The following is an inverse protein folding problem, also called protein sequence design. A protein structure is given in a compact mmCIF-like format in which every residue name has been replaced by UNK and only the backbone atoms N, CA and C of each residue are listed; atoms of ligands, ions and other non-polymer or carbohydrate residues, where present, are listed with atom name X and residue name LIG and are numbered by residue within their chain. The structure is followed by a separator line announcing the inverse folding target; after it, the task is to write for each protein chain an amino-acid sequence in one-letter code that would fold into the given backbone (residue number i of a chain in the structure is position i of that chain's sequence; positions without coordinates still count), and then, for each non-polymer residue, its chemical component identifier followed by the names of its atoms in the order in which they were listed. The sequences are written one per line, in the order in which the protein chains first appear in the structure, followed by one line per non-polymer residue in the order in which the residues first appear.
data_IF_023397146261
#
_entry.id   IF_023397146261
#
_cell.length_a   1.000
_cell.length_b   1.000
_cell.length_c   1.000
_cell.angle_alpha   90.00
_cell.angle_beta   90.00
_cell.angle_gamma   90.00
#
_symmetry.space_group_name_H-M   'P 1'
#
loop_
_entity.id
_entity.type
_entity.pdbx_description
1 polymer ?
#
# COMPACT_ATOMS: atom_id res chain seq x y z
N UNK A 1 49.17 -29.25 -12.10
CA UNK A 1 47.71 -29.48 -11.21
C UNK A 1 47.55 -28.02 -10.65
N UNK A 2 48.20 -26.75 -10.28
CA UNK A 2 47.31 -25.60 -10.48
C UNK A 2 46.03 -24.70 -11.26
N UNK A 3 46.95 -24.91 -12.20
CA UNK A 3 46.23 -24.72 -13.88
C UNK A 3 45.21 -25.41 -14.26
N UNK A 4 45.32 -26.74 -13.80
CA UNK A 4 44.16 -27.93 -13.86
C UNK A 4 43.19 -27.44 -13.16
N UNK A 5 42.78 -27.31 -11.57
CA UNK A 5 42.02 -26.93 -11.27
C UNK A 5 41.26 -26.08 -11.16
N UNK A 6 42.02 -24.80 -11.62
CA UNK A 6 41.52 -23.94 -12.05
C UNK A 6 40.84 -23.96 -13.50
N UNK A 7 41.34 -24.37 -14.52
CA UNK A 7 40.24 -25.04 -15.67
C UNK A 7 39.24 -25.48 -15.41
N UNK A 8 39.73 -26.42 -14.76
CA UNK A 8 38.00 -27.32 -14.07
C UNK A 8 37.23 -26.39 -13.27
N UNK A 9 37.47 -25.54 -12.34
CA UNK A 9 36.44 -23.96 -11.59
C UNK A 9 36.05 -23.77 -12.40
N UNK A 10 36.98 -22.84 -13.93
CA UNK A 10 36.16 -22.38 -14.28
C UNK A 10 34.86 -23.31 -15.50
N UNK A 11 35.18 -24.04 -15.91
CA UNK A 11 34.50 -25.20 -16.49
C UNK A 11 33.01 -25.65 -15.43
N UNK A 12 33.13 -25.64 -14.18
CA UNK A 12 32.03 -25.77 -13.08
C UNK A 12 31.40 -24.55 -12.88
N UNK A 13 31.04 -23.42 -13.31
CA UNK A 13 30.62 -21.93 -12.89
C UNK A 13 29.40 -22.21 -14.33
N UNK A 14 29.51 -23.09 -15.07
CA UNK A 14 28.36 -22.76 -16.48
C UNK A 14 27.33 -22.80 -16.17
N UNK A 15 26.60 -23.81 -15.29
CA UNK A 15 25.56 -24.60 -14.91
C UNK A 15 24.91 -24.56 -13.34
N UNK A 16 25.20 -23.23 -12.91
CA UNK A 16 24.39 -23.48 -11.31
C UNK A 16 23.00 -22.70 -11.50
N UNK A 17 22.10 -22.76 -12.44
CA UNK A 17 20.97 -21.96 -12.47
C UNK A 17 20.16 -23.28 -13.63
N UNK A 18 19.76 -24.31 -13.45
CA UNK A 18 18.79 -25.07 -13.95
C UNK A 18 17.35 -24.83 -13.25
N UNK A 19 16.51 -24.90 -14.03
CA UNK A 19 15.44 -25.56 -13.37
C UNK A 19 14.90 -26.93 -13.10
N UNK A 20 14.61 -27.44 -12.01
CA UNK A 20 14.08 -28.73 -11.89
C UNK A 20 13.05 -29.33 -11.54
N UNK A 21 12.57 -30.46 -12.70
CA UNK A 21 11.15 -31.07 -12.55
C UNK A 21 11.13 -32.17 -11.81
N UNK A 22 10.27 -32.25 -10.53
CA UNK A 22 10.53 -33.58 -9.99
C UNK A 22 9.37 -34.01 -10.81
N UNK A 23 8.82 -35.31 -10.92
CA UNK A 23 8.06 -36.42 -11.59
C UNK A 23 7.55 -36.90 -10.39
N UNK A 24 6.39 -37.33 -10.07
CA UNK A 24 5.32 -38.13 -9.51
C UNK A 24 6.35 -39.24 -9.09
N UNK A 25 6.57 -40.33 -9.86
CA UNK A 25 7.42 -41.46 -9.87
C UNK A 25 8.77 -41.34 -9.29
N UNK A 26 9.12 -40.03 -8.34
CA UNK A 26 10.61 -39.68 -7.80
C UNK A 26 11.35 -39.21 -9.04
N UNK A 27 11.21 -39.12 -10.31
CA UNK A 27 12.23 -38.67 -11.42
C UNK A 27 12.93 -37.51 -11.01
N UNK A 28 13.40 -36.55 -11.48
CA UNK A 28 14.46 -35.45 -11.39
C UNK A 28 14.56 -35.48 -12.88
N UNK A 29 14.48 -34.11 -13.43
CA UNK A 29 15.00 -33.65 -14.69
C UNK A 29 15.20 -31.76 -14.32
N UNK A 30 16.98 -31.81 -14.63
CA UNK A 30 17.49 -30.30 -13.97
C UNK A 30 17.61 -29.99 -15.86
N UNK A 31 17.00 -28.83 -15.87
CA UNK A 31 17.11 -28.72 -17.36
C UNK A 31 16.35 -26.84 -17.52
N UNK A 32 15.84 -26.61 -18.83
CA UNK A 32 15.17 -25.23 -18.73
C UNK A 32 13.65 -25.26 -19.11
N UNK A 33 12.73 -24.68 -18.33
CA UNK A 33 11.17 -24.44 -18.81
C UNK A 33 11.28 -23.54 -20.09
N UNK A 34 10.47 -24.31 -21.00
CA UNK A 34 10.37 -23.70 -22.08
C UNK A 34 9.35 -22.87 -22.62
N UNK A 35 8.09 -23.60 -22.20
CA UNK A 35 6.55 -23.36 -22.13
C UNK A 35 5.68 -24.30 -21.54
N UNK A 36 4.64 -24.00 -22.07
CA UNK A 36 3.19 -24.68 -21.32
C UNK A 36 1.87 -24.53 -21.95
N UNK A 37 1.55 -25.53 -22.40
CA UNK A 37 0.03 -25.65 -22.84
C UNK A 37 -0.75 -26.27 -21.68
N UNK A 38 -2.59 -26.61 -21.97
CA UNK A 38 -3.40 -27.04 -20.92
C UNK A 38 -2.90 -28.79 -20.31
N UNK A 39 -1.93 -29.12 -20.96
CA UNK A 39 -2.07 -30.56 -20.39
C UNK A 39 -0.15 -30.78 -20.35
N UNK A 40 0.58 -30.30 -20.70
CA UNK A 40 2.41 -30.47 -20.94
C UNK A 40 3.04 -29.10 -20.91
N UNK A 41 4.07 -29.71 -20.66
CA UNK A 41 5.65 -28.68 -19.62
C UNK A 41 6.20 -28.92 -21.22
N UNK A 42 6.76 -28.28 -22.03
CA UNK A 42 8.36 -28.47 -22.44
C UNK A 42 9.39 -28.14 -21.88
N UNK A 43 10.36 -28.67 -21.42
CA UNK A 43 11.45 -28.63 -20.76
C UNK A 43 12.96 -28.71 -21.75
N UNK A 44 13.68 -28.10 -21.88
CA UNK A 44 15.14 -28.31 -22.20
C UNK A 44 15.80 -29.43 -21.21
N UNK A 45 16.11 -29.97 -21.45
CA UNK A 45 17.35 -31.37 -20.86
C UNK A 45 18.30 -31.69 -21.53
N UNK A 46 19.64 -31.00 -21.05
CA UNK A 46 20.82 -31.45 -21.94
C UNK A 46 20.78 -30.54 -23.19
N UNK A 47 20.32 -29.85 -23.48
CA UNK A 47 19.90 -29.02 -24.89
C UNK A 47 19.07 -29.41 -26.01
N UNK A 48 18.49 -31.20 -25.17
CA UNK A 48 17.09 -31.45 -26.46
C UNK A 48 15.73 -31.05 -25.23
N UNK A 49 14.86 -30.94 -26.28
CA UNK A 49 13.81 -30.37 -25.70
C UNK A 49 12.61 -31.48 -25.51
N UNK A 50 12.19 -32.27 -24.59
CA UNK A 50 11.26 -32.93 -23.87
C UNK A 50 9.87 -32.14 -23.78
N UNK A 51 8.61 -32.91 -23.49
CA UNK A 51 7.43 -32.79 -23.52
C UNK A 51 7.22 -33.99 -22.03
N UNK A 52 6.27 -32.99 -21.16
CA UNK A 52 6.20 -33.46 -20.15
C UNK A 52 4.67 -33.51 -19.56
N UNK A 53 3.89 -34.28 -19.36
CA UNK A 53 2.64 -34.49 -19.13
C UNK A 53 1.94 -34.04 -17.57
N UNK A 54 1.34 -33.11 -17.39
CA UNK A 54 0.95 -32.13 -16.13
C UNK A 54 0.58 -32.87 -15.20
N UNK A 55 -0.03 -33.99 -15.20
CA UNK A 55 -0.65 -35.37 -14.44
C UNK A 55 0.47 -36.28 -14.00
N UNK A 56 1.83 -36.15 -14.66
CA UNK A 56 2.31 -36.56 -14.07
C UNK A 56 3.95 -35.99 -13.30
N UNK A 57 3.78 -34.73 -13.43
CA UNK A 57 4.48 -33.23 -12.83
C UNK A 57 4.32 -33.63 -11.06
N UNK A 58 4.81 -33.74 -10.19
CA UNK A 58 5.10 -33.15 -8.72
C UNK A 58 5.26 -31.85 -8.17
N UNK A 59 6.27 -31.78 -8.68
CA UNK A 59 6.93 -29.93 -8.44
C UNK A 59 7.56 -29.97 -10.39
N UNK A 60 7.40 -28.16 -9.73
CA UNK A 60 8.85 -27.47 -11.22
C UNK A 60 8.91 -26.57 -10.34
N UNK A 61 10.20 -26.76 -10.14
CA UNK A 61 11.00 -25.71 -9.34
C UNK A 61 12.08 -25.03 -10.32
N UNK A 62 11.39 -23.30 -10.43
CA UNK A 62 12.10 -22.64 -12.18
C UNK A 62 13.07 -22.18 -10.67
N UNK A 63 14.11 -22.44 -11.27
CA UNK A 63 15.78 -21.54 -10.80
C UNK A 63 15.85 -20.27 -11.24
N UNK A 64 14.84 -19.79 -11.70
CA UNK A 64 14.94 -18.28 -12.43
C UNK A 64 15.41 -17.49 -11.27
N UNK A 65 16.43 -16.80 -11.03
CA UNK A 65 16.39 -15.19 -10.84
C UNK A 65 15.39 -14.44 -11.51
N UNK A 66 14.05 -14.13 -11.17
CA UNK A 66 13.25 -13.07 -11.60
C UNK A 66 13.39 -12.08 -11.00
N UNK A 67 12.94 -10.71 -11.63
CA UNK A 67 13.27 -9.54 -10.68
C UNK A 67 12.15 -9.38 -9.37
N UNK A 68 12.61 -8.91 -8.69
CA UNK A 68 11.78 -8.65 -7.66
C UNK A 68 11.11 -7.33 -8.06
N UNK A 69 9.44 -7.24 -7.93
CA UNK A 69 9.12 -6.31 -8.03
C UNK A 69 8.04 -5.94 -7.30
N UNK A 70 7.56 -4.53 -7.46
CA UNK A 70 6.43 -4.16 -6.67
C UNK A 70 5.04 -4.04 -7.70
N UNK A 71 3.62 -4.35 -7.26
CA UNK A 71 2.55 -4.00 -7.42
C UNK A 71 1.47 -3.60 -6.64
N UNK A 72 0.40 -2.77 -7.71
CA UNK A 72 -0.37 -2.53 -6.59
C UNK A 72 -1.82 -3.14 -7.43
N UNK A 73 -2.73 -3.70 -6.85
CA UNK A 73 -3.81 -3.97 -7.59
C UNK A 73 -4.81 -2.97 -7.41
N UNK A 74 -5.72 -2.83 -8.35
CA UNK A 74 -7.12 -1.79 -8.03
C UNK A 74 -8.01 -1.71 -6.55
N UNK A 75 -7.92 -3.47 -6.31
CA UNK A 75 -8.62 -3.76 -5.27
C UNK A 75 -8.14 -3.58 -3.85
N UNK A 76 -6.86 -3.05 -3.79
CA UNK A 76 -5.97 -3.08 -3.06
C UNK A 76 -5.68 -1.80 -2.52
N UNK A 77 -5.02 -1.38 -1.19
CA UNK A 77 -4.52 -0.25 -1.11
C UNK A 77 -3.15 -0.54 -0.64
N UNK A 78 -2.40 -1.71 -0.56
CA UNK A 78 -1.13 -1.70 -0.29
C UNK A 78 -0.25 -2.37 -1.25
N UNK A 79 1.02 -2.18 -1.53
CA UNK A 79 2.14 -2.17 -2.51
C UNK A 79 2.83 -3.33 -2.25
N UNK A 80 2.14 -4.31 -2.84
CA UNK A 80 3.06 -6.12 -2.80
C UNK A 80 4.38 -5.90 -3.02
N UNK A 81 5.65 -6.41 -2.40
CA UNK A 81 6.91 -6.05 -2.94
C UNK A 81 7.38 -7.26 -2.46
N UNK A 82 8.08 -8.12 -3.18
CA UNK A 82 9.49 -9.09 -3.17
C UNK A 82 8.41 -10.32 -3.66
N UNK A 83 7.24 -10.04 -4.78
CA UNK A 83 7.13 -10.63 -6.10
C UNK A 83 8.20 -11.32 -7.29
N UNK A 84 7.79 -12.20 -7.76
CA UNK A 84 8.44 -12.06 -8.74
C UNK A 84 7.70 -12.43 -9.91
N UNK A 85 8.00 -11.63 -11.09
CA UNK A 85 7.30 -11.40 -11.94
C UNK A 85 7.71 -12.33 -13.39
N UNK A 86 6.38 -13.00 -13.66
CA UNK A 86 6.63 -13.89 -14.51
C UNK A 86 6.75 -13.72 -15.83
N UNK A 87 5.69 -12.94 -16.12
CA UNK A 87 5.14 -12.58 -17.78
C UNK A 87 4.52 -10.97 -17.52
N UNK A 88 4.53 -10.42 -18.55
CA UNK A 88 4.07 -8.99 -18.16
C UNK A 88 3.13 -9.22 -20.49
N UNK A 89 1.88 -8.73 -20.44
CA UNK A 89 1.81 -8.89 -22.05
C UNK A 89 0.63 -6.99 -22.07
N UNK A 90 0.14 -7.26 -22.95
CA UNK A 90 -1.49 -6.09 -23.09
C UNK A 90 -2.44 -6.54 -22.38
N UNK A 91 -2.20 -7.69 -22.10
CA UNK A 91 -3.79 -7.89 -21.26
C UNK A 91 -3.86 -8.29 -19.81
N UNK A 92 -2.83 -8.82 -19.42
CA UNK A 92 -2.63 -10.03 -18.52
C UNK A 92 -0.96 -9.53 -17.46
N UNK A 93 -0.79 -9.76 -16.45
CA UNK A 93 0.22 -9.81 -15.80
C UNK A 93 -0.02 -11.14 -15.00
N UNK A 94 1.03 -11.95 -14.63
CA UNK A 94 1.43 -13.33 -13.94
C UNK A 94 2.40 -12.83 -12.92
N UNK A 95 2.38 -13.28 -11.62
CA UNK A 95 2.72 -13.32 -10.72
C UNK A 95 3.57 -14.60 -10.02
N UNK A 96 4.85 -15.02 -10.18
CA UNK A 96 4.87 -15.95 -8.70
C UNK A 96 5.18 -15.79 -7.52
N UNK A 97 4.23 -16.60 -6.34
CA UNK A 97 4.25 -16.24 -5.30
C UNK A 97 5.71 -16.40 -4.10
N UNK A 98 6.60 -16.71 -5.12
CA UNK A 98 8.13 -16.43 -4.76
C UNK A 98 8.95 -17.64 -5.12
N UNK A 99 10.28 -17.26 -5.16
CA UNK A 99 11.55 -18.05 -5.66
C UNK A 99 10.99 -19.52 -5.60
N UNK A 100 10.76 -20.45 -6.52
CA UNK A 100 10.96 -21.82 -6.09
C UNK A 100 9.59 -22.43 -6.32
N UNK A 101 8.29 -21.70 -6.48
CA UNK A 101 6.85 -21.84 -6.29
C UNK A 101 6.38 -22.47 -7.92
N UNK A 102 5.78 -22.89 -8.15
CA UNK A 102 4.69 -23.50 -9.29
C UNK A 102 3.44 -22.22 -9.31
N UNK A 103 3.16 -21.96 -8.16
CA UNK A 103 1.98 -21.42 -7.85
C UNK A 103 2.30 -19.79 -8.75
N UNK A 104 1.15 -19.22 -9.76
CA UNK A 104 1.05 -18.51 -10.22
C UNK A 104 -0.12 -17.71 -10.48
N UNK A 105 -0.07 -16.70 -10.15
CA UNK A 105 -1.41 -15.42 -10.27
C UNK A 105 -1.51 -14.70 -11.06
N UNK A 106 -2.52 -15.13 -11.72
CA UNK A 106 -2.90 -14.18 -13.16
C UNK A 106 -3.33 -13.03 -13.18
N UNK A 107 -3.43 -11.58 -13.15
CA UNK A 107 -3.95 -10.48 -13.19
C UNK A 107 -3.89 -9.89 -14.24
N UNK A 108 -5.48 -9.74 -14.44
CA UNK A 108 -5.93 -8.79 -15.74
C UNK A 108 -4.73 -7.71 -15.81
N UNK A 109 -4.12 -6.84 -16.55
CA UNK A 109 -3.72 -5.60 -16.81
C UNK A 109 -4.74 -4.67 -16.15
N UNK A 110 -6.11 -4.61 -16.76
CA UNK A 110 -7.09 -3.91 -16.20
C UNK A 110 -7.23 -3.49 -14.78
N UNK A 111 -7.29 -4.79 -14.11
CA UNK A 111 -6.98 -5.08 -12.40
C UNK A 111 -5.69 -4.12 -11.82
N UNK A 112 -4.53 -3.94 -12.54
CA UNK A 112 -3.55 -3.97 -11.97
C UNK A 112 -3.45 -2.19 -11.99
N UNK A 113 -3.04 -1.50 -11.13
CA UNK A 113 -2.86 0.01 -11.00
C UNK A 113 -1.24 0.94 -11.15
N UNK A 114 -0.44 -0.12 -10.91
CA UNK A 114 1.05 0.05 -10.93
C UNK A 114 1.92 -0.90 -11.07
N UNK A 115 3.08 -1.23 -11.87
CA UNK A 115 3.91 -2.14 -11.34
C UNK A 115 5.28 -1.00 -11.40
N UNK A 116 6.35 -1.76 -10.33
CA UNK A 116 7.36 -1.42 -10.67
C UNK A 116 8.72 -2.09 -10.59
N UNK A 117 10.41 -2.61 -11.15
CA UNK A 117 10.58 -3.17 -11.25
C UNK A 117 12.46 -2.19 -10.61
N UNK A 118 12.77 -2.01 -9.85
CA UNK A 118 14.04 -0.93 -8.93
C UNK A 118 15.00 -2.47 -8.82
N UNK A 119 16.34 -1.14 -9.06
CA UNK A 119 17.56 -2.10 -9.20
C UNK A 119 18.04 -3.24 -10.07
N UNK A 120 17.16 -2.99 -11.04
CA UNK A 120 17.22 -4.24 -12.33
C UNK A 120 18.70 -4.68 -12.48
N UNK A 121 19.34 -6.03 -12.51
CA UNK A 121 20.85 -6.54 -11.74
C UNK A 121 20.96 -6.94 -13.71
N UNK A 122 22.13 -6.47 -13.40
CA UNK A 122 22.70 -6.90 -15.27
C UNK A 122 22.39 -9.23 -15.63
N UNK A 123 21.97 -9.23 -14.40
CA UNK A 123 21.74 -10.51 -14.56
C UNK A 123 20.28 -11.00 -14.46
N UNK A 124 19.29 -9.85 -14.68
CA UNK A 124 17.60 -9.91 -14.62
C UNK A 124 17.78 -10.29 -16.15
N UNK A 125 16.86 -11.31 -16.82
CA UNK A 125 16.79 -11.29 -18.14
C UNK A 125 15.14 -10.86 -18.37
N UNK A 126 14.99 -9.42 -18.49
CA UNK A 126 13.55 -8.72 -18.56
C UNK A 126 13.25 -9.30 -20.02
N UNK A 127 14.34 -9.10 -21.07
CA UNK A 127 13.24 -10.29 -21.63
C UNK A 127 12.68 -11.24 -22.32
N UNK A 128 12.64 -12.18 -20.79
CA UNK A 128 12.12 -13.19 -20.72
C UNK A 128 10.60 -12.87 -20.16
N UNK A 129 10.49 -11.63 -20.38
CA UNK A 129 8.90 -11.76 -18.60
C UNK A 129 8.28 -10.52 -19.77
N UNK A 130 9.29 -9.71 -20.11
CA UNK A 130 8.09 -8.34 -21.03
C UNK A 130 7.83 -9.22 -22.44
N UNK A 131 6.61 -8.86 -22.84
CA UNK A 131 6.26 -9.43 -24.00
C UNK A 131 5.01 -8.24 -24.57
N UNK A 132 5.40 -8.70 -25.86
CA UNK A 132 4.48 -7.79 -27.21
C UNK A 132 3.31 -6.69 -26.25
N UNK A 133 3.39 -4.97 -26.75
CA UNK A 133 1.91 -4.66 -26.99
C UNK A 133 1.72 -3.84 -25.82
N UNK A 134 3.03 -4.12 -24.33
CA UNK A 134 2.73 -3.43 -22.78
C UNK A 134 3.60 -1.79 -23.53
N UNK A 135 2.80 -1.10 -22.75
CA UNK A 135 3.75 0.44 -22.52
C UNK A 135 4.23 0.39 -21.66
N UNK A 136 5.87 1.21 -21.52
CA UNK A 136 6.51 0.65 -20.10
C UNK A 136 7.38 2.44 -20.12
N UNK A 137 7.24 2.80 -19.22
CA UNK A 137 8.54 3.58 -18.88
C UNK A 137 9.45 3.37 -18.21
N UNK A 138 11.05 3.20 -18.90
CA UNK A 138 11.91 2.85 -18.82
C UNK A 138 12.68 3.77 -18.59
N UNK A 139 13.52 3.38 -17.49
CA UNK A 139 15.05 4.23 -16.74
C UNK A 139 16.29 3.70 -17.24
N UNK A 140 17.13 3.68 -18.12
CA UNK A 140 18.37 3.69 -18.47
C UNK A 140 19.57 4.29 -18.28
N UNK A 141 20.47 3.73 -18.13
CA UNK A 141 21.67 5.41 -17.13
C UNK A 141 21.55 6.35 -17.88
N UNK A 142 21.43 6.71 -19.31
CA UNK A 142 21.54 8.11 -19.79
C UNK A 142 20.17 8.59 -19.81
N UNK A 143 18.93 8.48 -19.87
CA UNK A 143 17.66 8.75 -19.78
C UNK A 143 16.68 7.93 -19.63
N UNK A 144 14.79 8.98 -19.18
CA UNK A 144 14.26 7.80 -19.40
C UNK A 144 13.07 7.92 -20.40
N UNK A 145 12.86 6.99 -20.73
CA UNK A 145 12.13 6.46 -22.19
C UNK A 145 10.69 5.91 -21.77
N UNK A 146 9.90 6.31 -22.66
CA UNK A 146 8.36 5.52 -23.10
C UNK A 146 8.56 4.50 -23.68
N UNK A 147 8.38 3.53 -23.72
CA UNK A 147 8.47 2.43 -25.20
C UNK A 147 7.42 1.85 -25.22
N UNK A 148 7.18 1.14 -26.44
CA UNK A 148 5.46 0.57 -26.41
C UNK A 148 6.66 -1.08 -27.29
N UNK A 149 6.20 -2.63 -26.15
CA UNK A 149 7.48 -3.46 -26.56
C UNK A 149 6.79 -4.15 -27.68
N UNK A 150 7.32 -4.37 -29.02
CA UNK A 150 6.89 -4.87 -30.01
C UNK A 150 7.47 -6.26 -30.06
N UNK A 151 8.50 -6.88 -29.27
CA UNK A 151 9.23 -8.07 -29.86
C UNK A 151 10.64 -8.32 -28.94
N UNK A 152 10.41 -9.55 -28.28
CA UNK A 152 11.85 -9.32 -27.62
C UNK A 152 12.76 -10.96 -27.80
N UNK A 153 14.20 -10.38 -27.59
CA UNK A 153 14.69 -11.96 -27.54
C UNK A 153 15.37 -12.28 -26.51
N UNK A 154 15.13 -13.56 -26.13
CA UNK A 154 15.54 -13.79 -24.47
C UNK A 154 16.65 -14.35 -24.84
N UNK A 155 17.33 -14.72 -25.71
CA UNK A 155 18.53 -15.45 -26.29
C UNK A 155 19.63 -14.03 -26.35
N UNK A 156 19.66 -13.21 -26.91
CA UNK A 156 20.34 -12.09 -26.93
C UNK A 156 20.15 -11.28 -25.89
N UNK A 157 19.33 -10.96 -25.25
CA UNK A 157 18.80 -10.01 -23.83
C UNK A 157 18.80 -9.14 -24.49
N UNK A 158 17.87 -9.14 -25.47
CA UNK A 158 17.17 -7.67 -26.14
C UNK A 158 16.02 -7.38 -25.95
N UNK A 159 15.34 -6.31 -26.40
CA UNK A 159 14.00 -5.84 -26.04
C UNK A 159 13.67 -4.81 -27.97
N UNK A 160 12.85 -5.23 -27.97
CA UNK A 160 12.92 -4.11 -29.35
C UNK A 160 11.13 -3.47 -29.07
N UNK A 161 11.42 -2.38 -29.00
CA UNK A 161 10.94 -1.23 -28.94
C UNK A 161 10.38 -0.52 -29.76
N UNK A 162 8.95 0.53 -29.59
CA UNK A 162 8.62 1.65 -30.72
C UNK A 162 8.60 2.73 -29.07
N UNK A 163 9.15 4.46 -29.30
CA UNK A 163 8.97 4.94 -28.64
C UNK A 163 7.40 5.87 -28.74
N UNK A 164 6.54 6.08 -29.99
CA UNK A 164 5.58 5.93 -30.53
C UNK A 164 4.92 5.14 -31.11
N UNK A 165 3.63 5.04 -31.62
CA UNK A 165 3.15 4.45 -32.69
C UNK A 165 3.61 4.24 -34.18
N UNK A 166 4.32 5.20 -34.71
CA UNK A 166 4.85 5.41 -36.07
C UNK A 166 6.07 5.55 -35.93
N UNK A 167 6.97 5.33 -34.42
CA UNK A 167 8.37 5.40 -34.34
C UNK A 167 8.76 4.06 -35.08
N UNK A 168 9.86 4.42 -35.22
CA UNK A 168 11.35 3.13 -36.07
C UNK A 168 10.89 2.12 -34.84
N UNK A 169 11.77 1.15 -35.21
CA UNK A 169 11.92 -0.18 -34.22
C UNK A 169 13.21 -0.08 -33.50
N UNK A 170 13.47 0.48 -32.31
CA UNK A 170 14.88 0.52 -31.77
C UNK A 170 15.27 -1.06 -31.14
N UNK A 171 16.37 -0.57 -30.12
CA UNK A 171 16.86 -1.89 -29.53
C UNK A 171 17.37 -1.57 -28.49
N UNK A 172 16.42 -2.39 -27.17
CA UNK A 172 17.45 -1.64 -25.91
C UNK A 172 18.00 -3.34 -24.97
N UNK A 173 19.02 -3.46 -24.65
CA UNK A 173 19.72 -4.38 -24.34
C UNK A 173 19.03 -4.62 -22.36
N UNK A 174 18.46 -5.80 -22.31
CA UNK A 174 18.48 -5.48 -20.63
C UNK A 174 19.68 -5.16 -19.81
N UNK A 175 20.74 -5.17 -19.82
CA UNK A 175 21.57 -4.73 -19.30
C UNK A 175 21.64 -3.36 -19.33
N UNK A 176 21.11 -2.33 -19.88
CA UNK A 176 21.44 -0.94 -19.74
C UNK A 176 19.79 -0.65 -19.51
N UNK A 177 18.97 -1.14 -18.73
CA UNK A 177 17.61 -1.12 -17.87
C UNK A 177 18.21 -0.86 -16.09
N UNK A 178 18.16 -0.41 -15.80
CA UNK A 178 18.10 0.61 -13.97
C UNK A 178 16.33 0.10 -14.03
N UNK A 179 15.40 0.54 -14.11
CA UNK A 179 14.08 0.66 -13.13
C UNK A 179 13.13 0.43 -14.35
N UNK A 180 12.01 -0.21 -14.37
CA UNK A 180 10.89 -0.39 -14.97
C UNK A 180 9.66 0.27 -14.85
N UNK A 181 8.79 0.92 -14.84
CA UNK A 181 7.77 1.61 -13.87
C UNK A 181 6.40 1.29 -15.49
N UNK A 182 5.30 0.70 -14.82
CA UNK A 182 4.28 1.17 -15.37
C UNK A 182 2.79 1.71 -14.75
N UNK A 183 2.00 2.39 -14.96
CA UNK A 183 1.02 2.72 -14.27
C UNK A 183 -0.02 2.47 -15.23
N UNK A 184 -1.20 2.63 -15.39
CA UNK A 184 -3.04 2.31 -15.24
C UNK A 184 -2.86 3.82 -15.94
N UNK A 185 -3.17 4.36 -16.63
CA UNK A 185 -3.79 6.12 -17.17
C UNK A 185 -4.85 5.87 -16.57
N UNK A 186 -5.96 5.22 -16.29
CA UNK A 186 -6.77 5.69 -15.32
C UNK A 186 -7.04 6.48 -14.12
N UNK A 187 -7.19 8.03 -14.74
CA UNK A 187 -6.81 8.85 -13.68
C UNK A 187 -7.74 8.94 -12.35
N UNK A 188 -9.00 8.14 -12.64
CA UNK A 188 -9.74 7.49 -11.49
C UNK A 188 -9.28 7.11 -10.18
N UNK A 189 -8.05 6.85 -10.10
CA UNK A 189 -7.39 6.18 -8.85
C UNK A 189 -6.69 6.84 -8.25
N UNK A 190 -5.46 7.70 -8.40
CA UNK A 190 -5.05 8.66 -7.52
C UNK A 190 -6.63 9.17 -6.33
N UNK A 191 -7.48 9.21 -6.78
CA UNK A 191 -8.44 9.99 -5.61
C UNK A 191 -8.46 8.33 -4.96
N UNK A 192 -8.26 6.99 -4.91
CA UNK A 192 -8.24 6.10 -3.70
C UNK A 192 -7.05 6.11 -3.25
N UNK A 193 -6.26 6.18 -3.89
CA UNK A 193 -4.56 5.88 -3.22
C UNK A 193 -4.40 7.44 -2.01
N UNK A 194 -5.02 8.21 -2.19
CA UNK A 194 -5.21 9.82 -1.85
C UNK A 194 -5.90 9.35 -0.54
N UNK A 195 -7.30 8.73 -0.55
CA UNK A 195 -8.17 8.55 -0.06
C UNK A 195 -7.67 7.27 0.92
N UNK A 196 -6.85 6.20 0.69
CA UNK A 196 -6.10 5.36 1.21
C UNK A 196 -4.65 5.43 2.18
N UNK A 197 -3.89 6.46 1.78
CA UNK A 197 -2.89 6.91 3.13
C UNK A 197 -4.22 7.71 4.06
N UNK A 198 -4.19 6.64 5.16
CA UNK A 198 -4.44 6.81 6.20
C UNK A 198 -3.23 7.83 7.13
N UNK A 199 -3.66 9.17 6.76
CA UNK A 199 -3.31 10.33 7.65
C UNK A 199 -3.66 9.56 8.63
N UNK A 200 -2.70 9.26 9.48
CA UNK A 200 -3.45 8.79 11.38
C UNK A 200 -2.79 10.38 11.72
N UNK A 201 -3.83 11.14 12.10
CA UNK A 201 -3.66 12.55 12.74
C UNK A 201 -3.23 11.98 13.85
N UNK A 202 -2.16 12.17 14.67
CA UNK A 202 -1.44 12.26 15.59
C UNK A 202 -2.29 12.10 16.73
N UNK A 203 -3.51 12.16 17.36
CA UNK A 203 -4.73 12.86 18.58
C UNK A 203 -5.97 12.57 17.79
N UNK A 204 -5.82 12.36 16.88
CA UNK A 204 -7.21 11.80 16.75
C UNK A 204 -7.87 10.34 17.08
N UNK A 205 -8.98 10.04 17.13
CA UNK A 205 -9.94 8.62 17.50
C UNK A 205 -9.81 7.68 16.40
N UNK A 206 -9.53 6.59 16.21
CA UNK A 206 -9.35 5.50 15.28
C UNK A 206 -10.22 4.37 15.95
N UNK A 207 -11.17 3.88 15.48
CA UNK A 207 -12.27 2.89 15.70
C UNK A 207 -12.22 1.40 14.97
N UNK A 208 -11.76 0.27 15.76
CA UNK A 208 -11.52 -1.00 15.48
C UNK A 208 -13.06 -2.01 15.59
N UNK A 209 -13.60 -2.63 14.91
CA UNK A 209 -14.44 -3.58 14.42
C UNK A 209 -16.05 -3.42 14.85
N UNK A 210 -16.54 -1.85 15.19
CA UNK A 210 -18.09 -1.64 15.63
C UNK A 210 -17.95 -0.31 15.31
N UNK A 211 -18.89 -0.05 13.95
CA UNK A 211 -19.27 1.09 13.69
C UNK A 211 -20.33 1.80 14.99
N UNK A 212 -21.23 0.70 15.92
CA UNK A 212 -21.90 1.66 16.96
C UNK A 212 -21.33 1.74 17.74
N UNK A 213 -19.77 1.34 18.09
CA UNK A 213 -19.00 1.47 19.17
C UNK A 213 -18.46 2.69 18.99
N UNK A 214 -17.85 2.99 18.23
CA UNK A 214 -16.79 4.05 17.00
C UNK A 214 -18.03 5.97 17.31
N UNK A 215 -19.18 5.69 16.70
CA UNK A 215 -20.19 6.09 16.95
C UNK A 215 -20.55 6.56 18.32
N UNK A 216 -20.84 5.95 18.92
CA UNK A 216 -20.96 6.41 20.16
C UNK A 216 -20.20 6.90 21.83
N UNK A 217 -18.87 6.05 21.03
CA UNK A 217 -17.71 7.03 21.50
C UNK A 217 -17.49 8.31 21.02
N UNK A 218 -17.23 8.37 19.58
CA UNK A 218 -16.91 10.00 19.14
C UNK A 218 -18.29 10.80 19.75
N UNK A 219 -19.24 10.50 19.64
CA UNK A 219 -20.76 11.35 19.87
C UNK A 219 -20.33 11.49 21.61
N UNK A 220 -19.99 10.92 22.37
CA UNK A 220 -19.92 10.87 23.48
C UNK A 220 -18.54 12.08 23.70
N UNK A 221 -17.76 11.85 23.09
CA UNK A 221 -16.63 12.49 23.19
C UNK A 221 -16.84 14.12 23.02
N UNK A 222 -17.23 14.55 21.92
CA UNK A 222 -18.25 15.79 21.39
C UNK A 222 -18.57 16.19 22.69
N UNK A 223 -20.06 15.54 23.42
CA UNK A 223 -21.12 15.63 24.47
C UNK A 223 -20.09 16.33 25.43
N UNK A 224 -19.55 15.94 25.89
CA UNK A 224 -18.51 15.88 27.15
C UNK A 224 -17.47 17.14 26.42
N UNK A 225 -16.63 16.97 25.50
CA UNK A 225 -16.12 18.50 24.67
C UNK A 225 -16.73 19.30 24.63
N UNK A 226 -17.84 18.98 24.36
CA UNK A 226 -19.01 20.86 24.82
C UNK A 226 -19.42 21.16 25.93
N UNK A 227 -19.25 20.28 26.96
CA UNK A 227 -20.01 20.31 28.73
C UNK A 227 -18.83 21.14 28.78
N UNK A 228 -17.30 21.11 28.61
CA UNK A 228 -16.47 21.92 28.81
C UNK A 228 -16.50 23.27 29.07
N UNK A 229 -16.76 24.11 27.75
CA UNK A 229 -16.64 25.61 27.21
C UNK A 229 -18.26 26.26 27.67
N UNK A 230 -19.13 25.14 28.06
CA UNK A 230 -20.41 25.86 28.33
C UNK A 230 -20.28 26.05 29.80
N UNK A 231 -18.99 24.94 30.62
CA UNK A 231 -19.28 24.88 32.88
C UNK A 231 -18.43 26.18 32.77
N UNK A 232 -17.28 26.46 32.02
CA UNK A 232 -16.22 27.25 31.73
C UNK A 232 -17.35 28.73 31.86
N UNK A 233 -18.00 28.85 31.22
CA UNK A 233 -18.64 29.94 31.04
C UNK A 233 -19.27 30.33 32.17
N UNK A 234 -20.02 29.41 32.32
CA UNK A 234 -20.76 29.16 33.82
C UNK A 234 -20.15 29.59 34.74
N UNK A 235 -19.28 28.95 35.00
CA UNK A 235 -18.41 29.48 36.40
C UNK A 235 -18.06 31.06 36.43
N UNK A 236 -17.54 31.58 34.98
CA UNK A 236 -17.08 33.16 34.54
C UNK A 236 -18.42 33.89 34.97
N UNK A 237 -19.33 33.42 34.63
CA UNK A 237 -20.50 34.14 34.92
C UNK A 237 -20.87 34.27 36.45
N UNK A 238 -20.91 33.34 37.29
CA UNK A 238 -20.88 32.53 38.09
C UNK A 238 -19.92 33.75 39.08
N UNK A 239 -18.63 33.62 38.62
CA UNK A 239 -18.07 35.22 39.21
C UNK A 239 -18.09 36.25 39.09
N UNK A 240 -18.32 36.85 37.91
CA UNK A 240 -18.54 37.92 37.57
C UNK A 240 -20.07 38.60 38.34
N UNK A 241 -20.78 37.90 38.40
CA UNK A 241 -22.53 38.46 39.10
C UNK A 241 -21.94 37.83 41.17
N UNK A 242 -20.89 37.43 41.25
CA UNK A 242 -20.41 37.22 42.82
C UNK A 242 -19.71 38.72 43.39
N UNK A 243 -20.98 39.61 43.56
CA UNK A 243 -20.76 41.07 44.54
C UNK A 243 -21.18 40.63 45.54
N UNK A 244 -19.80 40.75 46.49
CA UNK A 244 -20.24 40.47 48.17
C UNK A 244 -20.23 42.51 48.74
N UNK A 245 -21.26 42.31 49.30
CA UNK A 245 -21.83 43.91 49.77
C UNK A 245 -20.78 44.12 51.33
N UNK A 246 -20.24 44.90 51.56
CA UNK A 246 -19.47 44.69 52.89
C UNK A 246 -19.95 46.24 53.45
N UNK A 247 -20.53 46.45 54.57
CA UNK A 247 -20.72 47.50 55.71
C UNK A 247 -19.75 47.88 56.54
N UNK A 248 -18.72 49.03 56.06
CA UNK A 248 -17.64 49.41 56.60
C UNK A 248 -17.64 50.90 57.01
N UNK A 249 -18.05 51.12 58.19
CA UNK A 249 -17.87 52.96 58.62
C UNK A 249 -19.55 53.26 57.42
N UNK A 250 -20.43 53.21 57.98
CA UNK A 250 -21.60 53.51 57.29
C UNK A 250 -22.13 53.33 55.62
N UNK A 251 -20.43 53.15 54.66
CA UNK A 251 -20.23 53.49 53.27
C UNK A 251 -20.84 51.29 53.40
N UNK A 252 -21.17 51.61 51.91
CA UNK A 252 -21.89 50.62 51.34
C UNK A 252 -20.61 49.80 50.13
N UNK A 253 -19.54 49.19 50.51
CA UNK A 253 -18.34 48.71 49.55
C UNK A 253 -18.74 47.70 48.56
N UNK A 254 -18.97 47.44 47.36
CA UNK A 254 -18.48 46.47 46.47
C UNK A 254 -17.58 45.73 47.11
N UNK A 255 -17.61 44.65 47.13
CA UNK A 255 -16.28 43.59 47.10
C UNK A 255 -16.50 42.49 46.45
N UNK A 256 -15.18 41.57 45.98
CA UNK A 256 -15.32 40.22 45.54
C UNK A 256 -14.63 39.22 45.25
N UNK A 257 -15.36 38.10 46.11
CA UNK A 257 -14.35 37.47 46.30
C UNK A 257 -13.89 37.22 47.79
N UNK A 258 -14.80 37.62 48.72
CA UNK A 258 -14.90 37.22 50.52
C UNK A 258 -15.28 36.29 50.69
N UNK A 259 -16.42 35.62 50.27
CA UNK A 259 -17.14 34.16 50.63
C UNK A 259 -17.05 33.31 49.55
N UNK A 260 -16.74 32.02 49.36
CA UNK A 260 -16.65 31.25 48.54
C UNK A 260 -17.90 31.15 47.89
N UNK A 261 -18.04 31.33 46.20
CA UNK A 261 -19.36 31.26 45.92
C UNK A 261 -19.29 29.92 45.38
N UNK A 262 -20.89 29.05 46.27
CA UNK A 262 -20.88 28.00 45.83
C UNK A 262 -21.72 27.62 44.25
N UNK A 263 -21.80 28.55 43.65
CA UNK A 263 -22.01 28.43 42.21
C UNK A 263 -20.64 28.26 41.58
N UNK A 264 -20.18 28.99 41.35
CA UNK A 264 -18.86 29.01 40.81
C UNK A 264 -18.10 27.72 41.22
N UNK A 265 -18.45 27.12 42.41
CA UNK A 265 -17.72 26.10 42.80
C UNK A 265 -18.34 24.60 42.49
N UNK A 266 -19.52 24.56 42.36
CA UNK A 266 -20.16 23.47 41.75
C UNK A 266 -19.65 23.31 39.57
N UNK A 267 -20.26 24.49 39.39
CA UNK A 267 -19.53 25.01 38.07
C UNK A 267 -18.31 24.46 37.73
N UNK A 268 -17.41 24.72 38.44
CA UNK A 268 -15.82 24.12 38.53
C UNK A 268 -15.88 22.49 38.62
N UNK A 269 -16.18 22.05 39.75
CA UNK A 269 -16.65 20.41 40.21
C UNK A 269 -16.96 20.01 38.86
N UNK A 270 -17.93 20.41 38.09
CA UNK A 270 -18.83 19.99 37.15
C UNK A 270 -17.65 19.82 35.95
N UNK A 271 -17.10 21.30 35.43
CA UNK A 271 -16.17 20.84 34.33
C UNK A 271 -14.55 20.10 34.52
N UNK A 272 -14.44 19.70 35.92
CA UNK A 272 -12.98 18.75 36.02
C UNK A 272 -13.91 17.54 36.11
N UNK A 273 -15.19 17.45 36.55
CA UNK A 273 -15.74 15.81 36.16
C UNK A 273 -15.10 15.77 35.13
N UNK A 274 -15.94 16.86 34.01
CA UNK A 274 -15.72 16.80 32.69
C UNK A 274 -14.63 16.48 32.16
N UNK A 275 -13.29 16.83 32.03
CA UNK A 275 -12.13 17.00 31.88
C UNK A 275 -11.97 15.55 32.58
N UNK A 276 -12.01 14.81 33.49
CA UNK A 276 -11.86 13.48 34.33
C UNK A 276 -12.60 12.69 33.13
N UNK A 277 -13.76 12.54 32.98
CA UNK A 277 -14.96 11.72 31.90
C UNK A 277 -13.40 10.98 31.01
N UNK A 278 -13.27 12.72 30.01
CA UNK A 278 -12.95 13.24 28.82
C UNK A 278 -11.30 12.23 28.73
N UNK A 279 -10.68 12.69 29.74
CA UNK A 279 -8.99 11.63 29.95
C UNK A 279 -9.67 9.88 30.12
N UNK A 280 -11.07 9.70 30.77
CA UNK A 280 -10.82 8.37 30.58
C UNK A 280 -11.39 7.62 29.65
N UNK A 281 -12.24 8.65 29.02
CA UNK A 281 -12.39 8.02 27.79
C UNK A 281 -11.76 8.06 27.04
N UNK A 282 -10.47 8.73 26.65
CA UNK A 282 -9.27 8.56 25.82
C UNK A 282 -8.45 7.73 26.06
N UNK A 283 -8.07 7.32 27.58
CA UNK A 283 -7.58 5.72 28.21
C UNK A 283 -7.95 5.00 27.59
N UNK A 284 -9.16 4.54 27.87
CA UNK A 284 -10.05 3.91 27.16
C UNK A 284 -9.83 3.38 25.78
N UNK A 285 -10.02 4.75 25.08
CA UNK A 285 -9.62 4.43 23.03
C UNK A 285 -8.00 3.90 23.18
N UNK A 286 -7.19 4.67 24.14
CA UNK A 286 -6.08 4.12 23.50
C UNK A 286 -5.89 2.39 24.13
N UNK A 287 -5.92 2.09 25.20
CA UNK A 287 -6.35 0.58 25.40
C UNK A 287 -7.02 -0.10 24.70
N UNK A 288 -8.02 0.49 24.09
CA UNK A 288 -8.60 -0.61 23.31
C UNK A 288 -7.82 -0.60 21.64
N UNK A 289 -7.36 0.69 20.80
CA UNK A 289 -6.70 0.48 20.33
C UNK A 289 -5.24 -0.67 20.26
N UNK A 290 -4.53 -0.78 21.53
CA UNK A 290 -3.44 -1.36 21.73
C UNK A 290 -3.67 -2.60 21.81
N UNK A 291 -4.94 -3.29 22.58
CA UNK A 291 -5.73 -3.90 22.84
C UNK A 291 -5.66 -5.45 21.54
N UNK A 292 -6.37 -4.14 20.42
CA UNK A 292 -7.06 -4.52 18.83
C UNK A 292 -5.63 -4.81 17.98
N UNK A 293 -4.82 -4.13 18.29
CA UNK A 293 -3.82 -4.18 17.49
C UNK A 293 -3.00 -5.36 17.71
N UNK A 294 -3.34 -6.69 18.10
CA UNK A 294 -2.94 -7.88 18.15
C UNK A 294 -4.38 -8.92 18.31
N UNK A 295 -4.68 -9.23 16.99
CA UNK A 295 -5.83 -9.96 16.14
C UNK A 295 -4.37 -11.25 15.74
N UNK A 296 -4.35 -12.97 16.17
CA UNK A 296 -3.88 -13.79 15.57
C UNK A 296 -3.96 -14.05 14.50
N UNK A 297 -4.50 -13.13 13.43
CA UNK A 297 -4.84 -13.14 11.92
C UNK A 297 -4.15 -12.25 11.26
N UNK A 298 -3.27 -10.81 11.91
CA UNK A 298 -2.58 -9.64 11.72
C UNK A 298 -3.69 -8.63 10.91
N UNK A 299 -5.13 -8.48 10.79
CA UNK A 299 -6.02 -7.48 10.08
C UNK A 299 -6.43 -6.61 10.88
N UNK A 300 -6.02 -5.85 10.66
CA UNK A 300 -6.04 -4.19 11.53
C UNK A 300 -7.94 -3.33 10.71
N UNK A 301 -8.94 -3.78 11.10
CA UNK A 301 -9.99 -3.17 10.44
C UNK A 301 -10.17 -1.47 11.44
N UNK A 302 -9.47 -0.80 10.94
CA UNK A 302 -10.18 0.82 11.55
C UNK A 302 -11.03 2.08 10.99
N UNK A 303 -12.08 2.01 11.81
CA UNK A 303 -12.55 2.81 11.09
C UNK A 303 -11.99 4.26 11.40
N UNK A 304 -11.85 5.21 10.43
CA UNK A 304 -10.74 6.79 10.04
C UNK A 304 -12.05 7.45 9.45
N UNK A 305 -11.76 8.88 10.47
CA UNK A 305 -12.52 9.71 10.24
C UNK A 305 -11.95 10.67 9.40
N UNK A 306 -12.70 10.89 8.22
CA UNK A 306 -12.05 11.70 6.85
C UNK A 306 -12.70 12.70 6.52
N UNK A 307 -12.02 13.43 6.65
CA UNK A 307 -12.13 15.20 6.16
C UNK A 307 -12.72 15.32 5.23
N UNK A 308 -13.87 15.28 4.18
CA UNK A 308 -13.79 15.64 2.84
C UNK A 308 -13.10 17.11 3.11
N UNK A 309 -12.58 17.94 2.39
CA UNK A 309 -12.20 19.01 1.82
C UNK A 309 -12.63 19.17 0.20
N UNK A 310 -13.54 19.89 -0.29
CA UNK A 310 -13.32 19.94 -2.01
C UNK A 310 -11.92 20.34 -2.24
N UNK A 311 -11.33 19.77 -2.47
CA UNK A 311 -9.99 20.90 -3.40
C UNK A 311 -10.36 21.19 -4.80
N UNK A 312 -10.86 22.82 -5.01
CA UNK A 312 -10.98 22.74 -6.25
C UNK A 312 -9.93 22.60 -6.99
N UNK A 313 -10.12 22.12 -8.41
CA UNK A 313 -9.44 22.00 -9.32
C UNK A 313 -8.96 22.94 -9.75
N UNK A 314 -7.84 23.62 -9.88
CA UNK A 314 -7.06 25.22 -10.13
C UNK A 314 -7.25 25.30 -11.91
N UNK A 315 -7.98 24.42 -12.36
CA UNK A 315 -8.17 24.04 -14.35
C UNK A 315 -9.74 24.12 -14.51
N UNK A 316 -10.46 23.85 -13.76
CA UNK A 316 -11.87 23.83 -14.43
C UNK A 316 -12.70 25.37 -13.40
N UNK A 317 -13.19 26.45 -14.59
CA UNK A 317 -13.42 27.65 -14.36
C UNK A 317 -14.63 27.64 -13.36
N UNK A 318 -14.82 27.64 -12.25
CA UNK A 318 -15.73 28.83 -12.06
C UNK A 318 -16.97 28.49 -12.37
N UNK A 319 -17.92 27.41 -11.37
CA UNK A 319 -19.11 27.63 -11.14
C UNK A 319 -19.52 27.12 -9.81
N UNK A 320 -20.20 28.42 -9.19
CA UNK A 320 -20.81 28.34 -7.51
C UNK A 320 -21.58 26.70 -7.42
N UNK A 321 -20.58 25.81 -6.60
CA UNK A 321 -20.97 25.42 -5.70
C UNK A 321 -20.60 25.73 -4.14
N UNK A 322 -21.33 25.19 -3.46
CA UNK A 322 -21.07 25.80 -2.08
C UNK A 322 -20.51 24.05 -1.62
N UNK A 323 -19.33 24.79 -0.81
CA UNK A 323 -19.01 23.29 -0.97
C UNK A 323 -19.77 22.43 0.21
N UNK A 324 -19.71 21.76 0.20
CA UNK A 324 -20.74 20.47 1.27
C UNK A 324 -19.94 20.02 2.45
N UNK A 325 -19.08 20.36 3.15
CA UNK A 325 -18.62 20.02 4.06
C UNK A 325 -19.31 18.54 5.15
N UNK A 326 -19.13 17.00 4.87
CA UNK A 326 -19.54 16.40 5.77
C UNK A 326 -18.47 15.74 5.96
N UNK A 327 -18.76 15.18 7.35
CA UNK A 327 -18.36 13.67 8.12
C UNK A 327 -18.18 12.20 7.37
N UNK A 328 -17.69 12.03 6.79
CA UNK A 328 -18.22 10.78 6.52
C UNK A 328 -16.95 9.14 7.29
N UNK A 329 -17.97 8.32 7.34
CA UNK A 329 -17.19 6.96 7.99
C UNK A 329 -16.63 6.19 6.63
N UNK A 330 -15.61 5.74 6.51
CA UNK A 330 -15.29 4.43 5.84
C UNK A 330 -14.40 3.33 6.82
N UNK A 331 -14.74 1.98 5.86
CA UNK A 331 -14.67 0.72 6.65
C UNK A 331 -13.19 0.95 5.97
N UNK A 332 -12.46 0.81 5.97
CA UNK A 332 -11.02 -0.53 5.42
C UNK A 332 -10.83 -1.66 6.36
N UNK A 333 -10.84 -2.81 5.01
CA UNK A 333 -10.94 -4.00 5.34
C UNK A 333 -9.31 -4.51 5.58
#
# INVERSE_FOLDING_TARGET
MRIFLLLLLIVLRFNLFADLLILKNGQEYEGTFISENAYQISFEVGGKKKSFNKSQIKNLELGYTGSSFCYVLESDSEEKCDSVLHLVDEDKMVVAKGKGTTEKEVYPLSKVYSFQIKNVQKRDKLSTVLKKGIDLEVKTESEEIKIIVENTSPKERKIFYKKNKDSEIAELSDEKIKEIYWKNNRDGLAMKILKTSSLAIPGFFQFPRSKWKGISMFGLFLIIGAAIPVEYNNAKSALANDQDYLIYDNNIVMASGLNSNPAFNAHKRNMNIAIGAMGALFAYHIFDVYTTLRDEKGNTTTIQLQWSLPVSDPFIGTRNNIPNIGLKFSRSF
#
